data_IF_049719468991
#
_entry.id   IF_049719468991
#
_cell.length_a   1.000
_cell.length_b   1.000
_cell.length_c   1.000
_cell.angle_alpha   90.00
_cell.angle_beta   90.00
_cell.angle_gamma   90.00
#
_symmetry.space_group_name_H-M   'P 1'
#
loop_
_entity.id
_entity.type
_entity.pdbx_description
1 polymer ?
#
# COMPACT_ATOMS: atom_id res chain seq x y z
N UNK A 1 28.21 -9.60 8.47
CA UNK A 1 28.55 -8.08 7.30
C UNK A 1 27.72 -6.95 7.41
N UNK A 2 28.45 -5.87 7.16
CA UNK A 2 27.44 -4.60 7.80
C UNK A 2 27.88 -3.60 6.43
N UNK A 3 26.78 -3.05 5.60
CA UNK A 3 27.19 -2.52 4.75
C UNK A 3 26.98 -0.69 4.81
N UNK A 4 27.85 -0.05 4.44
CA UNK A 4 27.68 1.43 4.90
C UNK A 4 26.79 2.43 3.93
N UNK A 5 26.57 1.49 3.01
CA UNK A 5 25.56 2.30 1.63
C UNK A 5 25.21 1.33 0.50
N UNK A 6 24.61 0.91 -0.39
CA UNK A 6 23.65 0.49 -1.23
C UNK A 6 25.06 0.21 -2.53
N UNK A 7 26.25 1.57 -2.35
CA UNK A 7 26.56 1.19 -3.60
C UNK A 7 28.35 0.76 -2.67
N UNK A 8 28.62 0.16 -1.91
CA UNK A 8 29.80 0.31 -1.33
C UNK A 8 30.10 -0.81 -1.96
N UNK A 9 30.15 -1.79 -3.30
CA UNK A 9 30.31 -2.71 -3.94
C UNK A 9 30.44 -3.92 -3.55
N UNK A 10 30.31 -4.34 -2.37
CA UNK A 10 29.91 -5.28 -1.37
C UNK A 10 28.67 -6.64 -2.69
N UNK A 11 28.88 -7.83 -2.12
CA UNK A 11 27.71 -8.77 -2.74
C UNK A 11 26.30 -8.76 -1.93
N UNK A 12 26.53 -8.24 -0.34
CA UNK A 12 25.41 -7.68 0.40
C UNK A 12 24.98 -6.32 -0.07
N UNK A 13 25.54 -5.55 -0.08
CA UNK A 13 25.16 -4.47 -1.05
C UNK A 13 24.41 -4.28 -2.13
N UNK A 14 25.04 -5.25 -3.08
CA UNK A 14 23.68 -5.42 -4.27
C UNK A 14 22.66 -6.04 -3.78
N UNK A 15 22.84 -7.11 -2.99
CA UNK A 15 21.22 -7.82 -2.76
C UNK A 15 20.12 -6.82 -2.26
N UNK A 16 20.86 -6.29 -1.19
CA UNK A 16 20.33 -5.05 -0.78
C UNK A 16 19.57 -3.85 -1.02
N UNK A 17 20.30 -3.53 -2.54
CA UNK A 17 20.06 -2.37 -3.46
C UNK A 17 18.98 -3.10 -4.09
N UNK A 18 18.77 -4.02 -4.81
CA UNK A 18 18.14 -5.11 -5.62
C UNK A 18 16.84 -5.30 -4.75
N UNK A 19 16.70 -6.14 -3.72
CA UNK A 19 15.64 -6.42 -3.19
C UNK A 19 14.67 -5.19 -2.32
N UNK A 20 15.61 -4.63 -1.16
CA UNK A 20 15.74 -3.12 -0.45
C UNK A 20 14.08 -2.57 -1.12
N UNK A 21 13.97 -2.01 -2.41
CA UNK A 21 12.91 -1.19 -3.09
C UNK A 21 11.74 -1.85 -3.24
N UNK A 22 11.77 -3.29 -3.67
CA UNK A 22 10.53 -4.38 -3.83
C UNK A 22 10.06 -4.31 -2.81
N UNK A 23 10.73 -4.67 -1.84
CA UNK A 23 10.19 -5.45 -0.37
C UNK A 23 9.55 -4.49 0.64
N UNK A 24 9.89 -3.59 0.15
CA UNK A 24 9.43 -1.66 0.82
C UNK A 24 8.12 -1.93 0.42
N UNK A 25 7.93 -1.64 -0.92
CA UNK A 25 6.91 -1.04 -1.48
C UNK A 25 5.94 -2.67 -1.66
N UNK A 26 5.98 -3.41 -1.35
CA UNK A 26 5.43 -4.88 -1.61
C UNK A 26 4.68 -4.42 0.15
N UNK A 27 5.34 -3.82 1.14
CA UNK A 27 4.54 -4.03 2.67
C UNK A 27 4.13 -3.29 2.47
N UNK A 28 4.14 -1.61 1.73
CA UNK A 28 3.28 -0.91 1.78
C UNK A 28 2.23 -1.22 1.27
N UNK A 29 2.06 -1.74 0.20
CA UNK A 29 0.90 -2.18 -0.53
C UNK A 29 -0.10 -3.39 -0.02
N UNK A 30 0.37 -4.16 0.73
CA UNK A 30 -0.21 -5.07 1.45
C UNK A 30 -1.11 -4.92 2.46
N UNK A 31 -1.08 -3.60 2.92
CA UNK A 31 -2.20 -3.28 4.14
C UNK A 31 -2.44 -1.74 4.30
N UNK A 32 -3.70 -1.36 4.39
CA UNK A 32 -4.45 0.01 4.31
C UNK A 32 -3.53 0.95 5.45
N UNK A 33 -2.46 1.06 5.38
CA UNK A 33 -1.67 1.76 6.55
C UNK A 33 -1.98 3.44 6.55
N UNK A 34 -2.37 3.51 7.54
CA UNK A 34 -2.64 5.24 8.22
C UNK A 34 -1.39 5.85 8.03
N UNK A 35 -0.81 5.43 8.16
CA UNK A 35 0.49 6.78 7.59
C UNK A 35 1.32 6.89 6.04
N UNK A 36 0.44 5.73 5.58
CA UNK A 36 0.74 5.74 4.02
C UNK A 36 -0.63 6.01 2.81
N UNK A 37 -1.67 6.29 3.84
CA UNK A 37 -3.18 6.74 3.34
C UNK A 37 -2.78 8.38 2.74
N UNK A 38 -3.57 8.48 1.93
CA UNK A 38 -4.05 9.66 1.29
C UNK A 38 -5.46 9.86 0.76
N UNK A 39 -5.82 10.78 0.66
CA UNK A 39 -7.42 11.45 -0.38
C UNK A 39 -6.60 12.30 -1.37
N UNK A 40 -7.00 12.64 -2.62
CA UNK A 40 -6.98 13.64 -4.03
C UNK A 40 -8.07 13.47 -4.45
N UNK A 41 -8.47 14.96 -4.94
CA UNK A 41 -9.33 15.03 -6.19
C UNK A 41 -8.97 14.51 -7.10
N UNK A 42 -9.03 13.84 -8.30
CA UNK A 42 -8.13 13.39 -9.39
C UNK A 42 -8.16 14.48 -10.22
N UNK A 43 -7.15 14.99 -11.14
CA UNK A 43 -7.47 15.61 -12.39
C UNK A 43 -7.70 15.17 -13.43
N UNK A 44 -9.05 15.48 -14.68
CA UNK A 44 -9.34 14.46 -15.30
C UNK A 44 -8.74 15.14 -16.85
N UNK A 45 -8.75 14.40 -17.13
CA UNK A 45 -7.86 14.51 -18.79
C UNK A 45 -8.52 14.38 -19.97
N UNK A 46 -8.06 15.19 -20.67
CA UNK A 46 -8.99 16.04 -21.98
C UNK A 46 -9.50 14.72 -22.75
N UNK A 47 -8.41 13.77 -23.11
CA UNK A 47 -8.16 12.63 -23.85
C UNK A 47 -9.20 11.84 -23.03
N UNK A 48 -10.84 11.50 -23.98
CA UNK A 48 -11.91 10.51 -23.48
C UNK A 48 -11.45 9.04 -23.74
N UNK A 49 -12.27 8.21 -22.87
CA UNK A 49 -11.89 6.41 -23.12
C UNK A 49 -12.60 6.74 -24.31
N UNK A 50 -11.66 5.31 -25.33
CA UNK A 50 -12.49 4.93 -26.32
C UNK A 50 -14.12 4.01 -26.24
N UNK A 51 -14.09 3.45 -25.02
CA UNK A 51 -15.29 2.77 -24.74
C UNK A 51 -15.63 2.91 -23.49
N UNK A 52 -16.73 2.27 -23.00
CA UNK A 52 -17.81 1.94 -21.37
C UNK A 52 -17.70 3.30 -20.63
N UNK A 53 -16.37 3.84 -20.27
CA UNK A 53 -16.70 5.44 -19.85
C UNK A 53 -16.53 6.90 -20.18
N UNK A 54 -17.10 8.05 -19.52
CA UNK A 54 -17.39 8.94 -20.35
C UNK A 54 -15.92 9.57 -20.28
N UNK A 55 -15.15 9.68 -19.31
CA UNK A 55 -14.29 10.40 -18.66
C UNK A 55 -13.19 9.55 -18.07
N UNK A 56 -11.89 9.90 -18.19
CA UNK A 56 -10.51 9.05 -17.81
C UNK A 56 -10.19 10.35 -16.72
N UNK A 57 -9.45 10.15 -15.44
CA UNK A 57 -8.90 10.88 -14.67
C UNK A 57 -7.24 10.13 -14.31
N UNK A 58 -6.58 11.40 -14.23
CA UNK A 58 -4.78 10.78 -14.15
C UNK A 58 -4.73 10.49 -12.10
N UNK A 59 -4.06 9.61 -12.18
CA UNK A 59 -3.83 9.01 -10.79
C UNK A 59 -2.43 9.64 -10.36
N UNK A 60 -2.05 9.94 -9.60
CA UNK A 60 -1.10 10.37 -8.66
C UNK A 60 0.43 9.66 -9.02
N UNK A 61 1.23 9.99 -9.32
CA UNK A 61 2.80 9.37 -9.78
C UNK A 61 3.28 9.00 -8.17
N UNK A 62 2.65 8.83 -7.32
CA UNK A 62 3.23 7.69 -5.98
C UNK A 62 2.71 6.99 -5.09
N UNK A 63 1.33 6.80 -5.91
CA UNK A 63 0.01 6.18 -5.97
C UNK A 63 1.10 4.47 -6.11
N UNK A 64 0.72 3.45 -4.88
CA UNK A 64 1.18 1.87 -4.82
C UNK A 64 -0.26 1.84 -5.49
N UNK A 65 -1.11 1.49 -4.21
CA UNK A 65 -2.68 1.04 -4.13
C UNK A 65 -3.57 1.76 -4.24
N UNK A 66 -4.74 1.69 -5.00
CA UNK A 66 -6.21 2.60 -5.00
C UNK A 66 -6.80 1.58 -3.82
N UNK A 67 -7.20 1.95 -2.62
CA UNK A 67 -8.22 1.54 -1.87
C UNK A 67 -9.57 1.75 -2.38
N UNK A 68 -9.83 3.11 -1.97
CA UNK A 68 -11.68 3.39 -2.88
C UNK A 68 -11.25 4.53 -3.79
N UNK A 69 -12.40 4.75 -4.26
CA UNK A 69 -12.55 5.94 -5.37
C UNK A 69 -14.56 6.55 -5.34
N UNK A 70 -14.85 7.57 -5.01
CA UNK A 70 -16.00 7.82 -4.70
C UNK A 70 -16.11 9.62 -5.30
N UNK A 71 -17.35 10.10 -4.70
CA UNK A 71 -17.73 11.25 -5.34
C UNK A 71 -18.14 12.15 -4.49
N UNK A 72 -17.59 13.88 -4.56
CA UNK A 72 -17.72 14.11 -3.32
C UNK A 72 -17.23 14.21 -2.46
N UNK A 73 -17.86 14.56 -1.11
CA UNK A 73 -16.93 13.98 0.58
C UNK A 73 -17.11 12.84 0.34
N UNK A 74 -17.61 11.31 0.06
CA UNK A 74 -17.55 10.26 -0.05
C UNK A 74 -16.74 9.37 -0.98
N UNK A 75 -15.58 9.53 -0.11
CA UNK A 75 -14.03 8.59 -0.99
C UNK A 75 -14.54 6.86 -1.29
N UNK A 76 -15.73 6.71 -1.56
CA UNK A 76 -15.93 5.22 -2.11
C UNK A 76 -17.58 5.30 -2.49
N UNK A 77 -17.58 3.85 -3.02
CA UNK A 77 -19.18 3.76 -3.59
C UNK A 77 -19.01 3.90 -5.25
N UNK A 78 -18.00 4.82 -5.76
CA UNK A 78 -18.51 4.85 -7.82
C UNK A 78 -17.63 3.89 -8.22
N UNK A 79 -18.34 3.51 -9.17
CA UNK A 79 -17.80 2.47 -9.80
C UNK A 79 -16.83 3.11 -11.08
N UNK A 80 -15.58 2.26 -11.21
CA UNK A 80 -14.77 2.77 -11.98
C UNK A 80 -13.81 1.75 -12.72
N UNK A 81 -12.45 1.55 -13.80
CA UNK A 81 -11.81 0.45 -14.03
C UNK A 81 -10.84 1.57 -14.35
N UNK A 82 -9.54 0.78 -13.92
CA UNK A 82 -8.53 1.85 -14.19
C UNK A 82 -7.94 0.93 -15.60
N UNK A 83 -7.37 1.33 -16.53
CA UNK A 83 -6.78 1.25 -17.48
C UNK A 83 -5.47 2.21 -17.99
N UNK A 84 -4.34 2.02 -18.55
CA UNK A 84 -3.01 2.75 -19.45
C UNK A 84 -2.85 4.06 -18.08
N UNK A 85 -3.02 3.29 -16.66
CA UNK A 85 -2.48 4.51 -15.94
C UNK A 85 -3.55 5.44 -15.46
N UNK A 86 -4.66 5.47 -15.96
CA UNK A 86 -5.59 6.20 -15.40
C UNK A 86 -7.09 5.63 -15.09
N UNK A 87 -7.84 6.43 -14.57
CA UNK A 87 -9.04 6.29 -13.58
C UNK A 87 -9.91 6.17 -14.66
N UNK A 88 -11.15 5.59 -14.98
CA UNK A 88 -12.45 5.73 -16.56
C UNK A 88 -13.12 5.58 -15.30
N UNK A 89 -14.04 6.30 -15.49
CA UNK A 89 -15.33 6.16 -15.07
C UNK A 89 -16.25 6.97 -15.74
N UNK A 90 -17.57 7.22 -15.00
CA UNK A 90 -19.15 7.79 -15.62
C UNK A 90 -19.11 9.53 -14.77
N UNK A 91 -18.09 9.28 -13.66
CA UNK A 91 -18.86 10.43 -12.90
C UNK A 91 -17.65 11.55 -13.06
N UNK A 92 -18.47 12.84 -13.13
CA UNK A 92 -17.96 14.25 -13.72
C UNK A 92 -16.51 14.90 -13.32
N UNK A 93 -16.51 14.01 -11.35
CA UNK A 93 -15.39 14.49 -10.20
C UNK A 93 -14.97 12.85 -9.94
N UNK A 94 -13.51 13.42 -9.18
CA UNK A 94 -13.78 12.09 -8.77
C UNK A 94 -13.06 12.07 -7.53
N UNK A 95 -13.02 11.53 -6.16
CA UNK A 95 -12.36 11.93 -5.06
C UNK A 95 -11.21 10.25 -5.08
N UNK A 96 -10.36 10.47 -4.92
CA UNK A 96 -9.43 8.95 -4.45
C UNK A 96 -8.98 8.98 -3.03
N UNK A 97 -9.16 7.85 -2.75
CA UNK A 97 -8.33 7.30 -1.37
C UNK A 97 -7.62 6.31 -2.11
N UNK A 98 -6.37 6.26 -1.48
CA UNK A 98 -5.28 5.54 -2.10
C UNK A 98 -4.11 5.46 -1.05
N UNK A 99 -3.16 4.64 -1.06
CA UNK A 99 -1.99 4.23 -0.58
C UNK A 99 -0.75 5.01 -1.54
N UNK A 100 0.27 5.62 -1.04
CA UNK A 100 0.98 6.51 -1.32
C UNK A 100 2.54 5.90 -0.70
N UNK A 101 3.84 6.53 -1.32
CA UNK A 101 5.42 6.05 -1.04
C UNK A 101 5.80 6.79 -0.39
N UNK A 102 5.62 6.86 1.27
CA UNK A 102 6.06 8.23 2.01
C UNK A 102 7.33 8.25 2.67
N UNK A 103 8.10 9.24 2.57
CA UNK A 103 9.32 8.80 2.73
C UNK A 103 9.88 8.31 3.82
N UNK A 104 11.18 7.83 3.98
CA UNK A 104 11.25 6.59 4.87
C UNK A 104 11.37 7.38 6.38
N UNK A 105 12.32 8.14 6.28
CA UNK A 105 11.77 9.29 8.00
C UNK A 105 10.11 9.58 8.77
N UNK A 106 9.38 9.02 8.34
CA UNK A 106 8.35 9.27 8.09
C UNK A 106 7.41 7.50 8.83
N UNK A 107 8.18 6.73 7.95
CA UNK A 107 7.77 5.38 9.08
C UNK A 107 7.58 5.20 10.23
N UNK A 108 6.61 4.48 10.35
CA UNK A 108 6.49 4.32 12.25
C UNK A 108 7.49 3.70 12.59
N UNK A 109 8.03 3.09 13.89
CA UNK A 109 8.12 2.38 14.68
C UNK A 109 8.19 0.95 14.25
N UNK A 110 6.63 0.36 14.56
CA UNK A 110 6.37 -0.66 14.15
C UNK A 110 5.93 -0.79 12.82
N UNK A 111 5.84 -0.26 11.63
CA UNK A 111 6.19 -0.51 10.55
C UNK A 111 7.20 -0.73 10.19
N UNK A 112 8.53 0.09 10.65
CA UNK A 112 10.23 -0.36 10.59
C UNK A 112 9.94 -1.56 11.32
N UNK A 113 9.83 -2.20 12.10
CA UNK A 113 10.08 -3.50 12.69
C UNK A 113 9.68 -4.52 11.82
N UNK A 114 8.43 -4.52 11.27
CA UNK A 114 7.95 -5.44 10.31
C UNK A 114 9.08 -5.66 9.11
N UNK A 115 9.03 -3.95 8.06
CA UNK A 115 9.91 -4.01 7.40
C UNK A 115 11.66 -4.66 7.34
N UNK A 116 12.10 -4.44 8.79
CA UNK A 116 13.26 -5.39 9.07
C UNK A 116 13.15 -6.39 8.83
N UNK A 117 12.13 -6.95 9.55
CA UNK A 117 12.38 -9.05 10.07
C UNK A 117 11.96 -8.95 8.54
N UNK A 118 11.04 -8.44 7.54
CA UNK A 118 10.96 -9.15 6.39
C UNK A 118 12.18 -8.84 5.77
N UNK A 119 12.63 -7.69 5.87
CA UNK A 119 14.19 -7.92 4.96
C UNK A 119 15.37 -8.83 5.24
N UNK A 120 15.25 -9.55 6.47
CA UNK A 120 16.01 -10.75 7.76
C UNK A 120 15.36 -11.48 6.87
N UNK A 121 14.39 -11.90 6.67
CA UNK A 121 14.07 -12.95 5.81
C UNK A 121 14.06 -13.70 4.32
N UNK A 122 14.47 -12.21 4.12
CA UNK A 122 14.31 -12.42 2.57
C UNK A 122 15.97 -12.53 2.21
N UNK A 123 16.96 -11.62 2.87
CA UNK A 123 18.23 -11.14 2.63
C UNK A 123 18.82 -13.12 3.23
N UNK A 124 18.08 -13.97 4.02
CA UNK A 124 19.00 -14.59 4.76
C UNK A 124 19.41 -15.57 3.60
N UNK A 125 18.29 -16.50 2.92
CA UNK A 125 18.96 -17.08 1.67
C UNK A 125 19.79 -17.18 0.43
N UNK A 126 20.01 -15.86 -0.03
CA UNK A 126 21.23 -15.13 -0.74
C UNK A 126 22.43 -14.86 0.13
N UNK A 127 22.28 -14.65 1.61
CA UNK A 127 23.41 -14.41 2.48
C UNK A 127 24.02 -15.35 2.72
N UNK A 128 23.69 -16.21 2.99
CA UNK A 128 23.97 -17.39 4.10
C UNK A 128 23.39 -18.75 3.72
N UNK A 129 22.90 -19.52 2.45
CA UNK A 129 22.39 -20.28 1.87
C UNK A 129 21.64 -21.65 2.89
N UNK A 130 21.21 -20.99 3.90
CA UNK A 130 20.01 -21.63 4.93
C UNK A 130 19.00 -21.64 4.91
N UNK A 131 18.35 -22.57 4.74
CA UNK A 131 16.88 -22.60 4.18
C UNK A 131 16.23 -22.92 5.75
N UNK A 132 17.12 -23.49 6.31
CA UNK A 132 15.86 -23.73 7.48
C UNK A 132 15.81 -22.08 8.74
N UNK A 133 17.06 -21.55 8.45
CA UNK A 133 16.78 -20.47 9.11
C UNK A 133 16.02 -18.99 8.00
N UNK A 134 16.19 -19.30 6.97
CA UNK A 134 15.09 -18.45 6.28
C UNK A 134 13.41 -18.50 6.50
N UNK A 135 13.42 -19.64 6.93
CA UNK A 135 11.62 -20.77 6.90
C UNK A 135 11.15 -20.16 8.69
N UNK A 136 12.55 -19.96 9.56
CA UNK A 136 12.34 -19.29 10.99
C UNK A 136 11.90 -17.91 10.54
N UNK A 137 12.98 -17.41 9.85
CA UNK A 137 12.84 -15.54 9.73
C UNK A 137 11.29 -15.54 9.05
N UNK A 138 10.88 -16.00 7.92
CA UNK A 138 10.16 -15.77 7.33
C UNK A 138 8.33 -15.91 8.64
N UNK A 139 8.85 -16.74 8.79
CA UNK A 139 7.44 -17.23 10.21
C UNK A 139 7.73 -16.00 10.84
N UNK A 140 8.83 -15.47 11.64
CA UNK A 140 9.04 -13.96 12.40
C UNK A 140 8.50 -13.02 11.89
N UNK A 141 8.90 -12.85 10.63
CA UNK A 141 8.13 -11.70 9.11
C UNK A 141 6.68 -11.84 9.92
N UNK A 142 6.16 -12.30 9.55
CA UNK A 142 4.95 -12.69 9.52
C UNK A 142 4.09 -12.46 10.87
N UNK A 143 4.71 -12.91 12.17
CA UNK A 143 4.02 -12.17 13.11
C UNK A 143 4.56 -10.84 13.37
N UNK A 144 5.72 -10.67 12.98
CA UNK A 144 6.09 -8.65 13.40
C UNK A 144 4.90 -7.89 11.88
N UNK A 145 4.71 -8.53 11.18
CA UNK A 145 3.86 -7.78 10.54
C UNK A 145 2.33 -8.08 10.89
N UNK A 146 1.63 -9.07 11.67
CA UNK A 146 0.41 -8.96 12.27
C UNK A 146 0.30 -8.26 13.23
N UNK A 147 1.24 -7.71 14.16
CA UNK A 147 1.34 -6.90 15.25
C UNK A 147 1.61 -5.71 14.74
N UNK A 148 2.41 -5.39 13.36
CA UNK A 148 1.99 -4.06 12.97
C UNK A 148 0.68 -3.74 12.58
N UNK A 149 -0.11 -4.42 11.88
CA UNK A 149 -1.53 -3.68 11.23
C UNK A 149 -2.38 -4.29 12.11
N UNK A 150 -2.35 -4.68 13.82
CA UNK A 150 -2.39 -4.27 15.15
C UNK A 150 -2.54 -2.96 15.19
N UNK A 151 -1.73 -2.85 15.73
CA UNK A 151 -1.10 -1.36 15.98
C UNK A 151 -2.06 -0.46 15.29
N UNK A 152 -1.39 -0.38 14.01
CA UNK A 152 -2.00 0.60 13.17
C UNK A 152 -3.48 0.75 13.13
N UNK A 153 -4.69 -0.36 13.07
CA UNK A 153 -5.65 -0.39 13.39
C UNK A 153 -6.11 0.26 14.52
N UNK A 154 -5.28 0.01 15.50
CA UNK A 154 -5.71 1.21 16.62
C UNK A 154 -5.78 2.21 16.41
N UNK A 155 -4.95 3.29 15.98
CA UNK A 155 -5.33 4.51 15.31
C UNK A 155 -5.98 5.29 14.60
N UNK A 156 -7.09 4.68 14.28
CA UNK A 156 -8.79 5.17 13.41
C UNK A 156 -9.38 4.87 14.57
N UNK A 157 -10.82 5.43 14.78
CA UNK A 157 -11.42 5.16 15.43
C UNK A 157 -12.30 4.06 14.22
N UNK A 158 -13.21 3.03 15.00
CA UNK A 158 -13.98 1.64 13.99
C UNK A 158 -15.26 2.53 13.21
N UNK A 159 -15.24 2.39 12.28
CA UNK A 159 -16.32 2.76 11.53
C UNK A 159 -17.10 2.00 11.98
N UNK A 160 -18.57 3.13 12.57
CA UNK A 160 -20.06 2.63 12.90
C UNK A 160 -20.65 1.60 11.46
N UNK A 161 -21.43 1.11 11.51
CA UNK A 161 -22.04 0.16 10.79
C UNK A 161 -23.17 1.22 10.73
N UNK A 162 -23.60 2.31 9.66
CA UNK A 162 -24.71 2.89 9.85
C UNK A 162 -25.78 2.44 8.85
N UNK A 163 -26.12 1.69 8.39
CA UNK A 163 -26.90 0.77 7.47
C UNK A 163 -27.83 -0.23 8.23
N UNK A 164 -28.82 0.11 9.22
CA UNK A 164 -29.91 -0.76 9.41
C UNK A 164 -30.51 -1.00 8.43
N UNK A 165 -30.62 -0.64 7.47
CA UNK A 165 -31.82 -1.30 6.20
C UNK A 165 -32.67 -2.66 6.64
N UNK A 166 -32.09 -3.35 7.36
CA UNK A 166 -32.87 -4.89 7.72
C UNK A 166 -33.68 -5.01 8.64
N UNK A 167 -33.31 -3.40 9.47
CA UNK A 167 -34.33 -3.23 11.11
C UNK A 167 -35.36 -2.61 10.17
N UNK A 168 -35.09 -1.51 9.77
CA UNK A 168 -36.22 -0.41 9.20
C UNK A 168 -37.50 -0.88 8.17
N UNK A 169 -36.82 -2.49 7.56
CA UNK A 169 -38.02 -3.00 6.97
C UNK A 169 -38.97 -3.76 7.62
N UNK A 170 -38.75 -3.49 8.82
CA UNK A 170 -39.93 -4.26 9.89
C UNK A 170 -40.66 -3.55 10.84
N UNK A 171 -40.59 -2.14 10.49
CA UNK A 171 -41.55 -1.39 10.84
C UNK A 171 -42.24 -0.85 10.09
#
# INVERSE_FOLDING_TARGET
>A
ATISSFEDGSSEAEVAANLYPLLRDGLLSVYPWSFASAQCALPRLTEMPVADYRYAYRLPPDLLRIVSAGIGERGQGLEYRIRENALHTNADKVVLSYLFRPAEKNFPAFFCDALVARLAAEFCLPLTESSSRAEYLAKKAEDELARARLTDSQQATPRRFEDFTLVEIRR
#
